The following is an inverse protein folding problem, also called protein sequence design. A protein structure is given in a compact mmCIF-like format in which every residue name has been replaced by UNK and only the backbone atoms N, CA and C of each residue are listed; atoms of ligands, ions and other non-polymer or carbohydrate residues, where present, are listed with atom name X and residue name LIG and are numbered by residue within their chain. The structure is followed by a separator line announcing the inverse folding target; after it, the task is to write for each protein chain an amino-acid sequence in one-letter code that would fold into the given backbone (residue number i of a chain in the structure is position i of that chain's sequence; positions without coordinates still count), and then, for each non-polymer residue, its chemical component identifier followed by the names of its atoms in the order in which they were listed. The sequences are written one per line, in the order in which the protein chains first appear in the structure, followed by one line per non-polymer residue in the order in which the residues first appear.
data_IF_210339284840
#
_entry.id   IF_210339284840
#
_cell.length_a   1.000
_cell.length_b   1.000
_cell.length_c   1.000
_cell.angle_alpha   90.00
_cell.angle_beta   90.00
_cell.angle_gamma   90.00
#
_symmetry.space_group_name_H-M   'P 1'
#
loop_
_entity.id
_entity.type
_entity.pdbx_description
1 polymer ?
#
# COMPACT_ATOMS: atom_id res chain seq x y z
N UNK A 1 -1.53 -14.47 52.24
CA UNK A 1 -2.23 -14.54 50.49
C UNK A 1 -3.84 -14.26 50.48
N UNK A 2 -4.01 -13.41 50.12
CA UNK A 2 -5.35 -13.66 50.43
C UNK A 2 -6.13 -13.93 49.19
N UNK A 3 -6.99 -15.16 49.12
CA UNK A 3 -7.93 -15.99 48.14
C UNK A 3 -8.33 -14.74 47.02
N UNK A 4 -9.22 -13.81 47.55
CA UNK A 4 -9.41 -12.84 46.46
C UNK A 4 -9.12 -12.67 45.50
N UNK A 5 -6.67 -12.22 45.49
CA UNK A 5 -6.70 -11.34 44.77
C UNK A 5 -6.35 -12.68 43.32
N UNK A 6 -6.35 -13.80 43.82
CA UNK A 6 -6.46 -14.93 42.32
C UNK A 6 -7.45 -14.77 41.79
N UNK A 7 -8.80 -15.15 42.29
CA UNK A 7 -9.76 -15.20 41.95
C UNK A 7 -9.99 -14.10 41.14
N UNK A 8 -9.39 -12.30 41.52
CA UNK A 8 -9.54 -11.25 40.38
C UNK A 8 -8.53 -12.18 39.46
N UNK A 9 -7.54 -12.06 39.57
CA UNK A 9 -6.69 -12.72 38.43
C UNK A 9 -6.96 -13.66 37.16
N UNK A 10 -7.83 -14.61 38.06
CA UNK A 10 -8.67 -15.89 36.82
C UNK A 10 -8.95 -15.05 36.07
N UNK A 11 -10.42 -14.31 36.35
CA UNK A 11 -11.45 -13.77 35.98
C UNK A 11 -10.71 -12.73 34.52
N UNK A 12 -9.51 -12.15 34.94
CA UNK A 12 -9.07 -11.33 33.93
C UNK A 12 -8.45 -12.24 32.90
N UNK A 13 -7.72 -13.31 33.20
CA UNK A 13 -6.83 -14.38 32.45
C UNK A 13 -8.00 -15.22 31.30
N UNK A 14 -9.26 -15.32 31.98
CA UNK A 14 -10.43 -16.13 31.24
C UNK A 14 -11.16 -14.88 30.07
N UNK A 15 -11.54 -13.43 31.00
CA UNK A 15 -11.66 -12.31 30.20
C UNK A 15 -10.74 -12.43 28.55
N UNK A 16 -9.53 -12.23 29.35
CA UNK A 16 -8.58 -11.99 27.94
C UNK A 16 -8.55 -13.30 26.84
N UNK A 17 -8.36 -14.39 27.32
CA UNK A 17 -8.24 -15.82 26.71
C UNK A 17 -9.51 -15.91 25.90
N UNK A 18 -10.83 -15.77 26.92
CA UNK A 18 -11.93 -15.41 25.61
C UNK A 18 -12.15 -14.32 24.61
N UNK A 19 -11.49 -13.48 24.81
CA UNK A 19 -11.18 -12.37 23.37
C UNK A 19 -9.94 -12.75 22.48
N UNK A 20 -9.25 -13.38 23.12
CA UNK A 20 -8.09 -13.77 22.20
C UNK A 20 -8.68 -15.59 21.12
N UNK A 21 -9.46 -15.92 21.49
CA UNK A 21 -10.13 -17.04 21.21
C UNK A 21 -11.53 -16.59 20.40
N UNK A 22 -12.20 -15.73 20.78
CA UNK A 22 -13.47 -14.99 20.03
C UNK A 22 -12.44 -14.19 18.44
N UNK A 23 -12.68 -14.67 17.82
CA UNK A 23 -11.79 -14.21 15.94
C UNK A 23 -12.99 -13.12 15.55
N UNK A 24 -13.71 -12.90 15.84
CA UNK A 24 -14.34 -12.36 15.00
C UNK A 24 -14.61 -10.69 15.58
N UNK A 25 -14.41 -10.41 17.12
CA UNK A 25 -13.71 -9.73 18.09
C UNK A 25 -12.38 -9.23 17.74
N UNK A 26 -11.36 -9.93 17.85
CA UNK A 26 -10.03 -9.96 17.17
C UNK A 26 -9.59 -9.01 15.67
N UNK A 27 -10.48 -9.59 15.01
CA UNK A 27 -10.44 -8.71 13.78
C UNK A 27 -10.97 -7.03 13.84
N UNK A 28 -12.18 -6.75 14.55
CA UNK A 28 -12.82 -5.47 14.58
C UNK A 28 -11.78 -4.82 15.67
N UNK A 29 -11.33 -5.53 16.70
CA UNK A 29 -10.90 -4.78 17.62
C UNK A 29 -9.24 -4.12 17.01
N UNK A 30 -8.40 -5.12 16.04
CA UNK A 30 -7.37 -4.91 16.50
C UNK A 30 -6.98 -3.87 14.72
N UNK A 31 -8.41 -3.71 13.91
CA UNK A 31 -8.76 -2.52 13.07
C UNK A 31 -8.63 -1.29 13.63
N UNK A 32 -9.30 -0.89 14.53
CA UNK A 32 -9.85 0.04 15.25
C UNK A 32 -8.38 0.59 16.46
N UNK A 33 -7.89 -0.06 16.94
CA UNK A 33 -6.61 -0.29 17.56
C UNK A 33 -5.22 0.15 16.55
N UNK A 34 -5.29 -0.13 15.38
CA UNK A 34 -4.67 -0.35 14.72
C UNK A 34 -4.67 1.04 14.02
N UNK A 35 -5.71 1.62 13.35
CA UNK A 35 -5.93 3.25 12.86
C UNK A 35 -6.01 4.02 14.35
N UNK A 36 -5.83 4.00 15.32
CA UNK A 36 -5.91 5.25 16.42
C UNK A 36 -4.60 5.22 16.90
N UNK A 37 -3.50 3.78 16.85
CA UNK A 37 -2.19 3.49 17.15
C UNK A 37 -1.02 3.94 15.75
N UNK A 38 -1.26 3.47 14.48
CA UNK A 38 -0.87 4.39 13.51
C UNK A 38 -0.46 5.91 13.33
N UNK A 39 0.54 6.36 13.96
CA UNK A 39 1.26 6.96 13.80
C UNK A 39 1.75 7.46 12.15
N UNK A 40 1.51 6.94 11.81
CA UNK A 40 2.17 6.58 10.40
C UNK A 40 1.36 7.27 8.92
N UNK A 41 0.64 7.85 9.05
CA UNK A 41 -0.01 8.94 8.37
C UNK A 41 1.27 10.20 8.25
N UNK A 42 2.58 10.20 7.51
CA UNK A 42 3.20 11.37 7.98
C UNK A 42 2.32 12.01 7.00
N UNK A 43 1.92 13.19 7.79
CA UNK A 43 1.70 14.41 6.24
C UNK A 43 2.91 15.04 6.41
N UNK A 44 3.17 15.24 4.60
CA UNK A 44 4.56 15.40 4.54
C UNK A 44 4.42 16.91 4.83
N UNK A 45 5.59 17.22 4.85
CA UNK A 45 6.01 19.05 5.86
C UNK A 45 5.60 19.72 3.97
N UNK A 46 4.82 20.70 4.62
CA UNK A 46 4.22 21.70 3.24
C UNK A 46 5.41 22.04 2.21
N UNK A 47 6.62 21.68 2.70
CA UNK A 47 7.82 23.02 1.94
C UNK A 47 8.64 21.62 1.45
N UNK A 48 8.87 20.47 1.67
CA UNK A 48 9.45 19.54 1.65
C UNK A 48 8.91 19.06 -0.23
N UNK A 49 10.24 19.79 -1.11
CA UNK A 49 9.58 19.63 -2.83
C UNK A 49 10.39 17.78 -3.19
N UNK A 50 9.78 17.00 -3.86
CA UNK A 50 10.57 16.02 -4.34
C UNK A 50 11.29 16.42 -4.86
N UNK A 51 12.41 15.57 -4.87
CA UNK A 51 13.59 15.41 -5.68
C UNK A 51 13.80 15.60 -7.16
N UNK A 52 14.77 16.31 -7.63
CA UNK A 52 14.73 16.46 -9.39
C UNK A 52 15.06 14.57 -9.78
N UNK A 53 15.74 13.86 -8.71
CA UNK A 53 15.96 12.40 -9.44
C UNK A 53 14.75 11.85 -9.77
N UNK A 54 13.57 12.10 -8.91
CA UNK A 54 12.26 11.42 -9.15
C UNK A 54 11.84 11.95 -10.14
N UNK A 55 12.23 13.30 -10.79
CA UNK A 55 11.82 13.31 -12.06
C UNK A 55 11.98 12.75 -13.12
N UNK A 56 13.34 12.20 -13.06
CA UNK A 56 14.29 11.55 -14.09
C UNK A 56 14.44 9.94 -14.25
N UNK A 57 13.18 9.59 -13.22
CA UNK A 57 13.10 8.23 -13.06
C UNK A 57 12.01 7.74 -14.64
N UNK A 58 12.93 6.79 -15.20
CA UNK A 58 12.33 6.09 -16.36
C UNK A 58 11.30 4.69 -15.76
N UNK A 59 9.86 4.76 -16.32
CA UNK A 59 9.22 4.05 -16.69
C UNK A 59 8.69 3.22 -17.63
N UNK A 60 8.16 2.44 -17.31
CA UNK A 60 7.91 1.44 -18.75
C UNK A 60 6.49 1.19 -18.96
N UNK A 61 5.50 1.47 -19.95
CA UNK A 61 4.06 0.96 -19.10
C UNK A 61 4.01 -0.64 -19.93
N UNK A 62 2.96 -1.60 -19.28
CA UNK A 62 2.65 -2.76 -19.46
C UNK A 62 2.95 -2.81 -21.20
N UNK A 63 2.60 -2.01 -22.22
CA UNK A 63 2.79 -2.27 -23.59
C UNK A 63 4.24 -1.98 -23.92
N UNK A 64 5.58 -1.75 -23.33
CA UNK A 64 6.67 -1.35 -23.46
C UNK A 64 6.94 -0.08 -23.84
N UNK A 65 5.91 1.10 -24.07
CA UNK A 65 5.68 2.33 -24.24
C UNK A 65 6.53 3.06 -23.25
N UNK A 66 7.85 4.16 -23.59
CA UNK A 66 8.16 4.35 -22.43
C UNK A 66 7.79 5.76 -21.73
N UNK A 67 7.56 5.76 -20.68
CA UNK A 67 7.48 7.11 -19.99
C UNK A 67 8.24 7.34 -19.22
N UNK A 68 8.48 9.01 -18.82
CA UNK A 68 9.52 9.33 -17.85
C UNK A 68 8.35 9.95 -16.83
N UNK A 69 9.06 9.90 -15.24
CA UNK A 69 8.36 10.40 -14.40
C UNK A 69 8.35 12.36 -14.66
N UNK A 70 9.20 12.71 -15.31
CA UNK A 70 8.64 14.10 -15.77
C UNK A 70 7.55 14.91 -16.09
N UNK A 71 7.00 13.50 -16.63
CA UNK A 71 5.45 14.30 -17.32
C UNK A 71 4.52 14.17 -16.04
N UNK A 72 4.57 14.14 -15.31
CA UNK A 72 3.66 14.16 -13.87
C UNK A 72 3.99 15.43 -12.86
N UNK A 73 5.26 16.16 -13.48
CA UNK A 73 5.32 17.54 -12.63
C UNK A 73 4.06 18.43 -12.67
N UNK A 74 3.49 18.66 -11.69
CA UNK A 74 2.64 19.25 -10.90
C UNK A 74 1.13 18.56 -11.28
N UNK A 75 1.12 17.19 -11.62
CA UNK A 75 -0.26 16.59 -11.23
C UNK A 75 -0.42 16.09 -9.99
N UNK A 76 -1.66 15.92 -9.52
CA UNK A 76 -1.83 15.13 -8.15
C UNK A 76 -1.17 13.67 -8.61
N UNK A 77 -0.67 12.98 -8.47
CA UNK A 77 -0.04 11.50 -8.28
C UNK A 77 -0.12 10.51 -7.06
N UNK A 78 -1.15 9.59 -7.90
CA UNK A 78 -0.94 8.03 -6.40
C UNK A 78 -0.16 7.42 -7.19
N UNK A 79 0.57 6.73 -6.79
CA UNK A 79 2.07 5.77 -6.57
C UNK A 79 1.58 4.82 -5.93
N UNK A 80 1.98 3.85 -6.29
CA UNK A 80 1.73 2.36 -5.69
C UNK A 80 2.84 0.82 -6.28
N UNK A 81 3.64 0.67 -5.75
CA UNK A 81 4.51 -0.34 -5.40
C UNK A 81 3.69 -1.65 -5.22
N UNK A 82 3.70 -2.58 -6.15
CA UNK A 82 2.87 -3.90 -6.05
C UNK A 82 3.88 -4.73 -6.83
N UNK A 83 3.41 -6.22 -6.35
CA UNK A 83 3.84 -7.30 -7.37
C UNK A 83 2.91 -8.24 -7.02
N UNK A 84 3.00 -9.57 -8.20
CA UNK A 84 1.72 -10.18 -8.77
C UNK A 84 2.02 -11.40 -7.15
N UNK A 85 3.49 -11.38 -6.44
CA UNK A 85 3.44 -12.33 -5.72
C UNK A 85 2.78 -11.24 -4.14
N UNK A 86 2.80 -10.03 -3.74
CA UNK A 86 2.55 -9.09 -3.11
C UNK A 86 1.12 -9.59 -2.36
N UNK A 87 0.48 -10.12 -1.77
CA UNK A 87 -1.33 -10.62 -1.36
C UNK A 87 -1.54 -9.76 -0.84
N UNK A 88 -1.04 -8.71 0.30
CA UNK A 88 -1.98 -7.82 0.65
C UNK A 88 -2.23 -6.38 -0.90
N UNK A 89 -0.85 -6.69 -1.52
CA UNK A 89 -1.27 -5.86 -2.96
C UNK A 89 -2.43 -5.77 -3.23
N UNK A 90 -2.42 -6.84 -3.97
CA UNK A 90 -3.67 -7.54 -4.43
C UNK A 90 -4.81 -7.35 -4.22
N UNK A 91 -4.85 -7.84 -2.46
CA UNK A 91 -6.54 -7.65 -2.06
C UNK A 91 -7.19 -6.00 -2.24
N UNK A 92 -5.84 -5.35 -2.09
CA UNK A 92 -6.12 -3.73 -2.42
C UNK A 92 -6.34 -3.09 -3.47
N UNK A 93 -5.82 -4.02 -4.59
CA UNK A 93 -6.66 -3.74 -6.16
C UNK A 93 -7.52 -3.49 -6.81
N UNK A 94 -9.01 -3.77 -6.30
CA UNK A 94 -10.57 -3.39 -6.86
C UNK A 94 -10.82 -1.82 -5.98
N UNK A 95 -10.23 -1.64 -4.45
CA UNK A 95 -10.34 -0.61 -4.36
C UNK A 95 -9.78 0.40 -5.01
N UNK A 96 -8.09 0.34 -5.16
CA UNK A 96 -7.67 1.08 -6.07
C UNK A 96 -8.64 1.32 -7.72
N UNK A 97 -9.47 -0.28 -8.49
CA UNK A 97 -9.85 0.26 -9.56
C UNK A 97 -11.05 1.17 -9.35
N UNK A 98 -11.84 0.97 -8.28
CA UNK A 98 -12.64 1.85 -7.64
C UNK A 98 -12.34 3.58 -7.62
N UNK A 99 -11.15 3.49 -7.30
CA UNK A 99 -10.63 4.84 -6.93
C UNK A 99 -10.11 5.40 -8.61
N UNK A 100 -9.84 4.51 -9.30
CA UNK A 100 -9.08 5.20 -10.36
C UNK A 100 -10.57 5.60 -11.63
N UNK A 101 -11.72 4.58 -11.64
CA UNK A 101 -13.18 4.87 -11.98
C UNK A 101 -13.46 5.99 -11.89
N UNK A 102 -13.41 6.57 -10.54
CA UNK A 102 -13.88 7.81 -10.10
C UNK A 102 -12.68 9.21 -10.71
N UNK A 103 -11.69 9.00 -10.23
CA UNK A 103 -10.79 10.05 -10.40
C UNK A 103 -9.57 9.82 -11.29
N UNK A 104 -9.53 8.88 -11.94
CA UNK A 104 -8.46 8.95 -13.45
C UNK A 104 -8.33 10.51 -14.26
N UNK A 105 -9.16 10.46 -14.26
CA UNK A 105 -9.07 11.95 -14.97
C UNK A 105 -8.61 13.14 -14.52
N UNK A 106 -8.39 12.72 -12.97
CA UNK A 106 -7.84 13.96 -12.05
C UNK A 106 -6.34 13.52 -11.04
N UNK A 107 -6.43 12.46 -11.47
CA UNK A 107 -5.23 11.76 -10.69
C UNK A 107 -4.49 10.33 -11.46
N UNK A 108 -3.17 11.09 -11.80
CA UNK A 108 -2.56 9.86 -12.56
C UNK A 108 -2.20 9.06 -11.25
N UNK A 109 -2.14 7.60 -11.99
CA UNK A 109 -2.32 6.14 -11.10
C UNK A 109 -0.77 5.87 -12.13
N UNK A 110 -0.05 5.52 -10.97
CA UNK A 110 1.26 5.09 -11.30
C UNK A 110 1.49 3.48 -10.37
N UNK A 111 1.09 2.47 -10.86
CA UNK A 111 0.72 1.35 -10.28
C UNK A 111 2.33 0.72 -10.96
N UNK A 112 3.23 0.49 -10.01
CA UNK A 112 4.47 0.49 -10.77
C UNK A 112 5.14 -1.21 -9.99
N UNK A 113 5.91 -2.27 -11.03
CA UNK A 113 6.39 -2.72 -10.49
C UNK A 113 7.94 -3.39 -10.96
N UNK A 114 8.80 -4.60 -10.36
CA UNK A 114 9.75 -4.58 -10.90
C UNK A 114 9.82 -6.25 -11.71
N UNK A 115 8.86 -6.57 -12.13
CA UNK A 115 8.18 -7.55 -13.07
C UNK A 115 8.24 -7.80 -14.60
N UNK A 116 8.68 -8.69 -14.82
CA UNK A 116 8.64 -8.24 -16.23
C UNK A 116 7.06 -7.86 -17.16
N UNK A 117 7.37 -7.55 -18.11
CA UNK A 117 5.62 -7.32 -19.11
C UNK A 117 4.83 -8.10 -18.87
N UNK A 118 5.57 -9.51 -19.50
CA UNK A 118 4.47 -10.65 -19.41
C UNK A 118 4.07 -11.26 -18.38
N UNK A 119 4.34 -11.23 -17.57
CA UNK A 119 3.67 -11.17 -15.79
C UNK A 119 2.74 -10.63 -15.66
N UNK A 120 3.27 -9.31 -16.12
CA UNK A 120 2.40 -8.15 -15.39
C UNK A 120 1.15 -8.55 -16.11
N UNK A 121 1.15 -8.25 -17.89
CA UNK A 121 -0.24 -8.51 -18.79
C UNK A 121 -0.99 -9.88 -18.37
N UNK A 122 0.01 -10.96 -18.35
CA UNK A 122 -1.58 -12.23 -17.57
C UNK A 122 -1.77 -12.02 -16.58
N UNK A 123 -1.25 -11.12 -15.20
CA UNK A 123 -1.96 -10.96 -14.28
C UNK A 123 -3.46 -9.70 -14.68
N UNK A 124 -2.60 -8.57 -15.23
CA UNK A 124 -3.96 -8.08 -15.48
C UNK A 124 -5.18 -8.52 -16.77
N UNK A 125 -4.71 -9.75 -17.54
CA UNK A 125 -5.71 -9.84 -18.10
C UNK A 125 -6.78 -11.26 -16.98
N UNK A 126 -5.86 -11.96 -16.30
CA UNK A 126 -6.67 -12.58 -15.10
C UNK A 126 -7.45 -12.06 -14.54
N UNK A 127 -7.08 -11.18 -14.22
CA UNK A 127 -7.84 -9.98 -12.93
C UNK A 127 -8.60 -9.53 -13.48
N UNK A 128 -8.57 -8.73 -14.69
CA UNK A 128 -9.47 -8.23 -15.25
C UNK A 128 -9.39 -6.32 -14.85
N UNK A 129 -8.27 -5.84 -14.11
CA UNK A 129 -7.85 -4.76 -13.74
C UNK A 129 -7.85 -4.26 -14.94
N UNK A 130 -7.86 -2.77 -14.82
CA UNK A 130 -7.79 -1.67 -16.04
C UNK A 130 -7.22 -0.94 -15.27
N UNK A 131 -6.94 -0.21 -14.74
CA UNK A 131 -5.90 0.85 -13.80
C UNK A 131 -4.43 0.79 -14.73
N UNK A 132 -3.89 1.52 -14.87
CA UNK A 132 -2.40 1.82 -15.56
C UNK A 132 -1.79 0.93 -15.12
N UNK A 133 -0.65 0.20 -15.27
CA UNK A 133 0.68 -0.48 -14.60
C UNK A 133 1.94 -0.39 -15.16
N UNK A 134 2.58 0.11 -14.64
CA UNK A 134 4.28 0.56 -14.89
C UNK A 134 5.66 -0.36 -14.42
N UNK A 135 6.51 -0.45 -15.21
CA UNK A 135 7.65 -1.79 -14.92
C UNK A 135 8.72 -0.80 -14.89
N UNK A 136 9.53 -0.81 -14.01
CA UNK A 136 10.76 -0.12 -13.75
C UNK A 136 11.91 -0.98 -13.49
N UNK A 137 13.13 -0.78 -13.73
CA UNK A 137 14.15 -1.39 -12.99
C UNK A 137 14.46 -1.47 -11.25
N UNK A 138 14.59 -2.32 -10.94
CA UNK A 138 15.02 -2.02 -8.96
C UNK A 138 15.97 -1.16 -9.04
N UNK A 139 17.32 -1.16 -9.52
CA UNK A 139 18.06 0.20 -9.21
C UNK A 139 17.80 1.63 -10.21
N UNK A 140 16.93 1.54 -10.63
CA UNK A 140 16.39 3.11 -11.42
C UNK A 140 15.55 3.54 -10.61
N UNK A 141 14.85 3.10 -9.16
CA UNK A 141 14.00 3.52 -8.16
C UNK A 141 14.80 4.22 -7.82
N UNK A 142 13.96 5.94 -7.44
CA UNK A 142 14.99 7.38 -6.63
C UNK A 142 14.78 6.70 -5.17
N UNK A 143 15.93 7.01 -4.49
CA UNK A 143 16.13 6.70 -3.10
C UNK A 143 15.29 7.29 -2.70
N UNK A 144 14.73 8.23 -2.86
CA UNK A 144 13.42 9.27 -2.35
C UNK A 144 12.42 8.43 -1.87
N UNK A 145 12.15 7.21 -2.52
CA UNK A 145 10.77 6.42 -2.39
C UNK A 145 10.79 5.14 -1.48
N UNK A 146 12.30 5.45 -1.37
CA UNK A 146 12.74 3.82 -0.04
C UNK A 146 12.44 4.61 1.11
N UNK A 147 11.24 4.02 1.88
CA UNK A 147 11.24 4.15 3.12
C UNK A 147 11.99 3.48 4.17
N UNK A 148 12.34 4.48 5.31
CA UNK A 148 13.47 3.86 6.31
C UNK A 148 12.69 3.20 7.31
N UNK A 149 12.18 2.42 7.53
CA UNK A 149 11.05 1.78 8.74
C UNK A 149 12.22 2.41 10.29
N UNK A 150 11.99 3.40 10.33
CA UNK A 150 12.03 3.64 11.90
C UNK A 150 11.65 3.05 13.49
#
# INVERSE_FOLDING_TARGET
MKKSTWIVLLIFGIIGLGILLYAPLRTKIRSKVVRVWSKNVVASKKDEQVPESVYKWPLTDANEQPLTYDEERGKIVFLNFWATWCGPCIQEMPSIQELYDQYGDKVSFLLVTDEDSSKVQAFRRKKGITVPMYITDKEEIPDAFYASTI
#
